data_IF_732302106073
#
_entry.id   IF_732302106073
#
_cell.length_a   1.000
_cell.length_b   1.000
_cell.length_c   1.000
_cell.angle_alpha   90.00
_cell.angle_beta   90.00
_cell.angle_gamma   90.00
#
_symmetry.space_group_name_H-M   'P 1'
#
loop_
_entity.id
_entity.type
_entity.pdbx_description
1 polymer ?
#
# COMPACT_ATOMS: atom_id res chain seq x y z
N UNK A 1 -2.96 -31.25 25.35
CA UNK A 1 -3.83 -30.94 23.96
C UNK A 1 -4.46 -29.33 24.08
N UNK A 2 -3.47 -28.23 24.64
CA UNK A 2 -4.31 -26.73 24.24
C UNK A 2 -2.89 -26.24 24.14
N UNK A 3 -3.04 -26.35 22.14
CA UNK A 3 -2.31 -25.62 21.53
C UNK A 3 -2.96 -24.29 21.46
N UNK A 4 -2.65 -22.88 21.86
CA UNK A 4 -3.49 -22.11 21.18
C UNK A 4 -3.11 -21.68 20.09
N UNK A 5 -4.08 -21.70 19.03
CA UNK A 5 -3.66 -21.58 17.81
C UNK A 5 -3.19 -20.20 17.60
N UNK A 6 -1.89 -19.78 17.52
CA UNK A 6 -1.68 -18.67 16.84
C UNK A 6 -2.31 -18.37 15.77
N UNK A 7 -2.54 -17.13 16.10
CA UNK A 7 -3.47 -16.25 14.92
C UNK A 7 -5.37 -16.72 14.98
N UNK A 8 -5.55 -17.15 15.74
CA UNK A 8 -7.29 -17.51 16.19
C UNK A 8 -8.02 -16.44 15.70
N UNK A 9 -7.36 -15.41 16.87
CA UNK A 9 -8.44 -14.42 16.76
C UNK A 9 -8.44 -13.56 15.07
N UNK A 10 -7.58 -13.45 14.95
CA UNK A 10 -6.76 -13.01 13.38
C UNK A 10 -8.22 -13.67 12.08
N UNK A 11 -7.48 -15.02 12.17
CA UNK A 11 -8.48 -15.84 11.50
C UNK A 11 -10.33 -15.64 11.73
N UNK A 12 -10.91 -15.20 12.97
CA UNK A 12 -11.93 -14.99 13.20
C UNK A 12 -12.96 -13.93 12.33
N UNK A 13 -11.74 -12.52 13.12
CA UNK A 13 -12.37 -11.52 12.59
C UNK A 13 -12.28 -11.43 11.35
N UNK A 14 -11.63 -11.87 10.05
CA UNK A 14 -11.77 -12.35 8.58
C UNK A 14 -12.38 -13.20 8.28
N UNK A 15 -13.00 -14.31 9.43
CA UNK A 15 -14.21 -15.02 8.66
C UNK A 15 -15.47 -14.73 8.58
N UNK A 16 -15.55 -14.07 9.88
CA UNK A 16 -16.33 -13.36 10.58
C UNK A 16 -17.13 -11.90 9.61
N UNK A 17 -16.29 -10.99 9.16
CA UNK A 17 -16.63 -10.29 8.28
C UNK A 17 -16.77 -10.55 6.55
N UNK A 18 -15.98 -11.69 6.17
CA UNK A 18 -16.03 -11.97 5.00
C UNK A 18 -18.10 -12.74 5.06
N UNK A 19 -18.13 -13.42 6.07
CA UNK A 19 -19.51 -13.71 5.74
C UNK A 19 -20.34 -12.64 6.26
N UNK A 20 -20.61 -11.84 7.21
CA UNK A 20 -21.36 -10.71 7.40
C UNK A 20 -20.94 -9.52 6.56
N UNK A 21 -20.02 -9.40 5.71
CA UNK A 21 -19.64 -8.15 5.15
C UNK A 21 -20.71 -7.11 5.21
N UNK A 22 -22.18 -7.47 5.29
CA UNK A 22 -22.75 -6.14 4.89
C UNK A 22 -23.12 -5.72 6.07
N UNK A 23 -23.05 -6.48 7.71
CA UNK A 23 -23.18 -6.01 9.09
C UNK A 23 -21.98 -4.82 9.44
N UNK A 24 -20.73 -5.23 8.83
CA UNK A 24 -19.47 -4.46 9.14
C UNK A 24 -19.73 -3.57 8.24
N UNK A 25 -19.96 -3.19 7.43
CA UNK A 25 -20.30 -2.00 6.17
C UNK A 25 -20.99 -0.83 7.07
N UNK A 26 -22.06 -1.31 7.99
CA UNK A 26 -23.19 0.04 8.31
C UNK A 26 -22.51 0.49 9.12
N UNK A 27 -22.55 1.46 9.48
CA UNK A 27 -22.47 2.78 10.21
C UNK A 27 -22.33 2.45 11.69
N UNK A 28 -23.77 1.87 11.59
CA UNK A 28 -24.44 1.93 13.06
C UNK A 28 -24.51 0.43 13.76
N UNK A 29 -24.02 -0.35 13.01
CA UNK A 29 -22.97 -1.71 13.54
C UNK A 29 -21.85 -1.38 14.49
N UNK A 30 -20.68 -0.25 13.89
CA UNK A 30 -19.58 -0.24 14.30
C UNK A 30 -19.34 0.20 15.83
N UNK A 31 -18.56 -0.38 17.02
CA UNK A 31 -18.58 -0.56 18.21
C UNK A 31 -17.70 0.78 18.48
N UNK A 32 -16.31 0.57 17.37
CA UNK A 32 -15.51 1.43 17.59
C UNK A 32 -15.27 2.69 16.37
N UNK A 33 -15.10 3.96 16.83
CA UNK A 33 -15.33 5.23 16.52
C UNK A 33 -13.98 5.54 15.42
N UNK A 34 -14.27 5.88 14.23
CA UNK A 34 -13.40 5.52 13.25
C UNK A 34 -12.88 6.95 13.63
N UNK A 35 -11.11 6.71 13.73
CA UNK A 35 -10.80 7.98 14.29
C UNK A 35 -8.91 7.26 13.86
N UNK A 36 -7.95 8.19 14.28
CA UNK A 36 -6.45 7.99 13.94
C UNK A 36 -6.48 8.42 15.62
N UNK A 37 -5.73 6.65 16.25
CA UNK A 37 -6.01 6.42 17.74
C UNK A 37 -4.32 6.60 18.20
N UNK A 38 -3.22 6.27 16.98
CA UNK A 38 -1.89 6.32 17.36
C UNK A 38 -1.42 7.14 15.85
N UNK A 39 -0.24 7.69 16.22
CA UNK A 39 0.60 7.67 15.35
C UNK A 39 2.22 7.51 15.59
N UNK A 40 3.26 6.27 14.46
CA UNK A 40 4.46 6.75 14.83
C UNK A 40 5.36 7.86 13.87
N UNK A 41 6.11 8.30 14.39
CA UNK A 41 7.17 9.25 13.51
C UNK A 41 8.27 8.76 12.59
N UNK A 42 8.59 8.77 11.24
CA UNK A 42 9.71 8.31 10.40
C UNK A 42 10.40 9.33 10.30
N UNK A 43 11.62 9.24 10.29
CA UNK A 43 12.75 10.26 9.75
C UNK A 43 13.53 9.47 8.62
N UNK A 44 12.82 10.54 7.88
CA UNK A 44 13.12 10.36 6.28
C UNK A 44 14.48 10.59 5.88
N UNK A 45 14.96 11.46 6.46
CA UNK A 45 16.27 12.60 6.07
C UNK A 45 16.06 12.87 4.65
N UNK A 46 15.16 13.44 3.96
CA UNK A 46 15.29 14.28 3.11
C UNK A 46 14.65 16.00 3.07
N UNK A 47 15.14 16.81 2.72
CA UNK A 47 14.98 18.26 3.09
C UNK A 47 13.70 18.73 2.72
N UNK A 48 13.15 18.15 1.07
CA UNK A 48 11.91 18.65 1.02
C UNK A 48 10.79 17.92 1.47
N UNK A 49 10.67 17.31 2.54
CA UNK A 49 9.69 16.51 3.75
C UNK A 49 9.16 17.22 4.61
N UNK A 50 8.26 17.59 4.72
CA UNK A 50 8.19 18.37 6.17
C UNK A 50 7.84 17.30 7.27
N UNK A 51 7.01 16.34 7.16
CA UNK A 51 6.87 15.46 8.00
C UNK A 51 6.14 14.04 7.35
N UNK A 52 7.08 12.98 8.15
CA UNK A 52 6.58 11.24 7.20
C UNK A 52 5.92 10.70 8.42
N UNK A 53 4.82 9.96 8.67
CA UNK A 53 4.42 9.12 9.75
C UNK A 53 3.50 7.80 9.06
N UNK A 54 4.00 7.02 10.26
CA UNK A 54 2.42 5.86 10.14
C UNK A 54 1.48 6.06 10.94
N UNK A 55 0.14 6.42 10.51
CA UNK A 55 -1.30 6.35 11.61
C UNK A 55 -1.60 5.40 11.41
N UNK A 56 -1.92 5.17 12.71
CA UNK A 56 -3.29 4.10 12.84
C UNK A 56 -4.39 4.50 13.39
N UNK A 57 -5.24 3.95 12.49
CA UNK A 57 -6.39 4.03 12.49
C UNK A 57 -7.86 3.12 12.96
N UNK A 58 -8.73 3.64 13.54
CA UNK A 58 -9.93 2.05 13.47
C UNK A 58 -10.41 2.79 12.04
N UNK A 59 -10.95 1.80 11.20
CA UNK A 59 -12.07 1.27 9.87
C UNK A 59 -12.56 0.54 10.34
N UNK A 60 -14.20 0.74 10.17
CA UNK A 60 -14.67 -0.88 10.37
C UNK A 60 -14.69 -1.40 11.53
N UNK A 61 -14.16 -0.67 12.66
CA UNK A 61 -13.72 -1.84 13.46
C UNK A 61 -12.49 -2.76 13.74
N UNK A 62 -11.61 -2.23 12.13
CA UNK A 62 -10.55 -2.64 12.43
C UNK A 62 -9.15 -2.03 12.50
N UNK A 63 -7.94 -1.86 12.88
CA UNK A 63 -6.78 -1.46 12.84
C UNK A 63 -6.18 -1.03 11.10
N UNK A 64 -6.35 -0.07 11.13
CA UNK A 64 -5.90 0.44 9.52
C UNK A 64 -4.50 1.30 9.77
N UNK A 65 -3.63 1.01 9.08
CA UNK A 65 -1.89 1.99 9.04
C UNK A 65 -1.81 2.33 7.58
N UNK A 66 -1.60 3.94 8.14
CA UNK A 66 -1.20 4.55 6.74
C UNK A 66 -0.33 5.29 6.95
N UNK A 67 0.59 4.82 6.23
CA UNK A 67 2.15 5.62 5.97
C UNK A 67 1.66 7.28 4.87
N UNK A 68 1.73 8.27 5.86
CA UNK A 68 1.33 9.91 4.99
C UNK A 68 2.84 9.80 5.22
N UNK A 69 2.97 10.94 4.42
CA UNK A 69 4.76 11.48 3.81
C UNK A 69 3.88 13.28 3.34
N UNK A 70 4.61 13.99 4.07
CA UNK A 70 3.90 15.36 3.97
C UNK A 70 5.10 15.88 3.08
N UNK A 71 5.14 16.93 2.22
CA UNK A 71 5.57 17.78 1.44
C UNK A 71 5.97 19.27 1.76
N UNK A 72 7.05 20.00 2.13
CA UNK A 72 7.49 21.14 2.43
C UNK A 72 6.07 21.88 1.45
N UNK A 73 6.42 21.92 0.26
CA UNK A 73 5.97 22.65 -1.16
C UNK A 73 5.00 21.24 -2.05
N UNK A 74 4.34 21.78 -2.48
CA UNK A 74 3.31 20.98 -3.84
C UNK A 74 4.31 20.64 -4.57
N UNK A 75 4.81 19.13 -4.93
CA UNK A 75 5.56 18.64 -5.74
C UNK A 75 4.78 17.78 -7.30
N UNK A 76 4.99 17.79 -8.49
CA UNK A 76 4.67 16.67 -9.39
C UNK A 76 4.72 15.44 -8.89
N UNK A 77 4.31 14.46 -8.72
CA UNK A 77 4.35 13.19 -8.75
C UNK A 77 3.78 12.17 -9.74
N UNK A 78 4.55 11.30 -9.87
CA UNK A 78 3.56 10.01 -11.05
C UNK A 78 4.00 8.88 -10.25
N UNK A 79 2.47 8.43 -10.45
CA UNK A 79 2.52 6.88 -10.14
C UNK A 79 1.65 6.06 -11.13
N UNK A 80 1.51 4.50 -10.87
CA UNK A 80 0.73 3.80 -11.63
C UNK A 80 -0.71 3.62 -11.47
N UNK A 81 -0.91 4.24 -10.56
CA UNK A 81 -2.53 4.35 -10.15
C UNK A 81 -3.48 5.74 -10.88
N UNK A 82 -2.66 6.73 -10.42
CA UNK A 82 -2.74 7.91 -11.20
C UNK A 82 -2.49 8.88 -12.17
N UNK A 83 -1.56 8.04 -12.97
CA UNK A 83 -0.51 8.85 -13.63
C UNK A 83 0.38 10.06 -13.16
N UNK A 84 0.50 10.94 -14.36
CA UNK A 84 1.49 11.89 -13.80
C UNK A 84 0.14 13.43 -13.01
N UNK A 85 0.23 13.72 -11.72
CA UNK A 85 -0.46 14.56 -10.72
C UNK A 85 0.21 15.84 -10.69
N UNK A 86 -0.01 16.91 -10.36
CA UNK A 86 1.02 18.30 -10.26
C UNK A 86 0.07 18.73 -8.83
N UNK A 87 0.90 19.94 -8.07
CA UNK A 87 0.25 19.88 -6.88
C UNK A 87 -0.08 19.32 -5.89
N UNK A 88 0.97 17.97 -5.44
CA UNK A 88 0.81 17.43 -4.54
C UNK A 88 1.44 17.45 -3.22
N UNK A 89 0.65 17.55 -2.31
CA UNK A 89 1.27 18.09 -0.70
C UNK A 89 2.01 16.64 -0.03
N UNK A 90 0.98 15.65 -0.53
CA UNK A 90 1.29 14.34 0.22
C UNK A 90 1.07 12.91 -0.36
N UNK A 91 2.33 12.28 -0.23
CA UNK A 91 2.17 10.87 -0.75
C UNK A 91 1.80 9.79 0.13
N UNK A 92 1.36 8.50 0.02
CA UNK A 92 1.39 7.77 1.26
C UNK A 92 0.94 6.70 0.51
N UNK A 93 1.19 5.42 1.29
CA UNK A 93 0.43 3.93 1.06
C UNK A 93 -0.16 3.12 2.44
N UNK A 94 -2.02 3.38 1.88
CA UNK A 94 -2.95 2.83 3.28
C UNK A 94 -2.68 1.17 2.80
N UNK A 95 -2.45 0.69 4.11
CA UNK A 95 -2.65 -0.75 4.37
C UNK A 95 -3.90 -0.79 5.19
N UNK A 96 -5.07 -1.35 4.53
CA UNK A 96 -6.56 -2.64 4.61
C UNK A 96 -6.17 -4.08 4.94
N UNK A 97 -6.61 -4.38 6.68
CA UNK A 97 -6.32 -5.80 7.22
C UNK A 97 -7.50 -6.86 6.25
N UNK A 98 -7.06 -7.96 6.54
CA UNK A 98 -8.16 -8.32 5.71
C UNK A 98 -9.44 -8.49 6.07
N UNK A 99 -9.91 -8.47 6.98
CA UNK A 99 -11.24 -8.34 7.36
C UNK A 99 -11.94 -7.10 6.91
N UNK A 100 -11.20 -5.80 6.54
CA UNK A 100 -11.91 -4.77 5.02
C UNK A 100 -11.63 -5.09 4.13
N UNK A 101 -11.04 -5.91 3.54
CA UNK A 101 -10.96 -6.60 1.60
C UNK A 101 -12.31 -6.81 1.53
N UNK A 102 -13.07 -7.41 1.41
CA UNK A 102 -14.63 -7.27 1.04
C UNK A 102 -15.04 -6.30 0.83
N UNK A 103 -15.18 -5.29 2.60
CA UNK A 103 -16.36 -4.28 2.75
C UNK A 103 -15.56 -3.49 1.40
N UNK A 104 -14.07 -3.34 1.37
CA UNK A 104 -13.37 -2.27 0.60
C UNK A 104 -14.23 -2.80 -0.39
N UNK A 105 -13.79 -4.02 -1.20
CA UNK A 105 -14.32 -4.09 -2.47
C UNK A 105 -15.24 -4.09 -2.89
N UNK A 106 -16.65 -3.94 -2.03
CA UNK A 106 -17.85 -3.46 -2.24
C UNK A 106 -17.98 -2.18 -1.92
N UNK A 107 -17.25 -1.20 -1.52
CA UNK A 107 -17.02 0.21 -1.85
C UNK A 107 -16.68 0.75 -3.18
N UNK A 108 -15.62 0.23 -3.76
CA UNK A 108 -14.44 0.62 -4.82
C UNK A 108 -13.41 1.18 -4.06
N UNK A 109 -12.53 0.89 -4.92
CA UNK A 109 -11.12 1.97 -4.58
C UNK A 109 -11.58 3.43 -4.04
N UNK A 110 -12.51 4.24 -4.80
CA UNK A 110 -13.13 4.93 -4.70
C UNK A 110 -13.74 6.02 -3.35
N UNK A 111 -14.36 5.00 -3.32
CA UNK A 111 -14.84 5.34 -1.63
C UNK A 111 -14.17 4.56 -0.83
N UNK A 112 -13.36 3.41 -0.45
CA UNK A 112 -12.02 3.37 0.06
C UNK A 112 -11.02 4.69 0.48
N UNK A 113 -10.80 4.97 -0.88
CA UNK A 113 -9.78 6.32 -0.79
C UNK A 113 -10.55 7.86 -0.03
N UNK A 114 -12.11 7.96 -0.31
CA UNK A 114 -12.42 9.03 -0.11
C UNK A 114 -12.68 8.80 1.59
N UNK A 115 -13.30 7.41 2.24
CA UNK A 115 -13.41 7.72 3.56
C UNK A 115 -11.43 7.87 4.53
N UNK A 116 -10.77 6.72 3.75
CA UNK A 116 -9.21 6.95 4.47
C UNK A 116 -9.20 8.69 4.31
N UNK A 117 -8.99 9.40 3.47
CA UNK A 117 -8.82 10.63 3.00
C UNK A 117 -9.47 12.05 3.79
N UNK A 118 -10.54 11.44 4.61
CA UNK A 118 -11.87 12.04 5.45
C UNK A 118 -11.24 11.64 6.57
N UNK A 119 -10.62 10.67 6.91
CA UNK A 119 -9.90 10.36 8.25
C UNK A 119 -8.65 10.71 8.93
N UNK A 120 -8.08 10.87 7.82
CA UNK A 120 -6.64 11.61 8.06
C UNK A 120 -6.37 12.68 7.40
N UNK A 121 -7.39 14.04 7.13
CA UNK A 121 -7.63 15.15 7.24
C UNK A 121 -7.10 14.92 5.59
N UNK A 122 -7.06 14.85 4.57
CA UNK A 122 -6.41 14.84 3.05
C UNK A 122 -7.71 14.91 2.34
N UNK A 123 -7.60 15.58 1.09
CA UNK A 123 -8.44 16.04 -0.07
C UNK A 123 -7.44 15.35 -1.53
N UNK A 124 -8.23 14.51 -2.16
CA UNK A 124 -8.11 14.00 -3.23
C UNK A 124 -7.52 14.52 -4.50
N UNK A 125 -7.64 16.62 -4.30
CA UNK A 125 -6.68 17.02 -5.05
C UNK A 125 -5.43 17.03 -4.84
N UNK A 126 -4.72 17.02 -3.51
CA UNK A 126 -2.93 17.10 -3.62
C UNK A 126 -2.79 16.02 -2.65
N UNK A 127 -3.57 14.94 -2.29
CA UNK A 127 -3.21 13.61 -2.19
C UNK A 127 -2.62 12.53 -3.30
N UNK A 128 -1.85 12.01 -2.95
CA UNK A 128 -1.69 10.77 -4.77
C UNK A 128 -0.93 9.68 -3.17
N UNK A 129 -2.10 8.63 -2.88
CA UNK A 129 -1.86 7.04 -2.06
C UNK A 129 -2.03 5.84 -2.55
N UNK A 130 -0.91 5.47 -2.52
CA UNK A 130 -1.02 3.57 -2.88
C UNK A 130 -1.95 3.35 -1.99
N UNK A 131 -2.84 1.81 -2.38
CA UNK A 131 -3.20 1.13 -1.19
C UNK A 131 -3.24 -0.41 -1.46
N UNK A 132 -2.66 -1.35 0.17
CA UNK A 132 -2.57 -2.62 0.13
C UNK A 132 -2.89 -3.19 0.96
N UNK A 133 -3.22 -4.77 0.97
CA UNK A 133 -2.94 -5.65 2.04
C UNK A 133 -1.52 -5.82 2.17
N UNK A 134 -0.78 -5.55 2.04
CA UNK A 134 0.80 -5.75 3.01
C UNK A 134 1.30 -4.58 4.34
N UNK A 135 1.01 -5.28 5.67
CA UNK A 135 1.04 -4.46 6.81
C UNK A 135 2.13 -3.61 6.79
N UNK A 136 2.07 -1.94 7.02
CA UNK A 136 2.81 -1.32 6.95
C UNK A 136 4.04 -1.53 8.67
N UNK A 137 3.79 -2.71 9.00
CA UNK A 137 4.56 -2.60 10.04
C UNK A 137 5.83 -3.52 9.59
N UNK A 138 5.54 -4.16 8.43
CA UNK A 138 7.27 -4.52 7.55
C UNK A 138 6.95 -4.01 6.07
N UNK A 139 6.91 -2.81 6.39
CA UNK A 139 7.85 -1.54 5.86
C UNK A 139 9.02 -1.35 5.92
N UNK A 140 9.73 -1.99 4.43
CA UNK A 140 10.86 -1.34 4.37
C UNK A 140 11.33 -0.10 3.65
N UNK A 141 12.49 0.32 4.41
CA UNK A 141 12.97 1.90 4.37
C UNK A 141 14.49 1.74 3.30
N UNK A 142 14.80 2.00 2.38
CA UNK A 142 15.68 1.70 2.07
C UNK A 142 16.81 2.99 1.47
N UNK A 143 18.21 3.54 1.48
CA UNK A 143 18.28 4.32 1.00
C UNK A 143 19.74 4.08 -0.09
N UNK A 144 19.84 4.20 -0.70
CA UNK A 144 20.67 4.63 -1.79
C UNK A 144 21.49 5.61 -2.50
N UNK A 145 22.95 5.72 -2.29
CA UNK A 145 23.68 6.90 -3.03
C UNK A 145 24.31 6.33 -4.13
N UNK A 146 23.95 7.35 -4.79
CA UNK A 146 25.20 7.37 -5.93
C UNK A 146 25.47 8.89 -6.62
N UNK A 147 27.08 9.06 -6.33
CA UNK A 147 27.57 10.33 -6.77
C UNK A 147 26.55 11.80 -5.59
N UNK A 148 25.68 12.59 -6.16
CA UNK A 148 25.36 13.61 -5.98
C UNK A 148 23.63 13.27 -5.33
N UNK A 149 23.50 12.27 -6.37
CA UNK A 149 22.03 11.31 -6.37
C UNK A 149 21.59 10.42 -5.21
N UNK A 150 20.67 10.36 -4.58
CA UNK A 150 20.11 9.96 -3.29
C UNK A 150 18.76 9.52 -3.48
N UNK A 151 18.27 8.17 -3.47
CA UNK A 151 16.88 7.71 -3.47
C UNK A 151 16.70 6.72 -2.24
N UNK A 152 15.34 7.48 -1.36
CA UNK A 152 15.23 6.95 -0.39
C UNK A 152 13.91 5.89 -1.02
N UNK A 153 13.48 4.43 -1.09
CA UNK A 153 12.57 3.76 -1.66
C UNK A 153 12.08 3.32 0.04
N UNK A 154 10.56 3.52 0.31
CA UNK A 154 9.61 3.08 0.77
C UNK A 154 8.81 1.88 0.31
N UNK A 155 8.99 0.62 1.02
CA UNK A 155 8.76 -0.94 -0.10
C UNK A 155 7.86 -1.40 1.14
N UNK A 156 5.92 -1.85 0.55
CA UNK A 156 5.71 -3.01 0.75
C UNK A 156 4.98 -3.66 0.59
N UNK A 157 5.34 -5.32 0.42
CA UNK A 157 5.52 -6.55 -0.07
C UNK A 157 4.78 -7.21 0.08
N UNK A 158 3.68 -7.90 -0.76
CA UNK A 158 2.55 -9.05 0.38
C UNK A 158 2.80 -10.05 -1.21
N UNK A 159 3.45 -11.45 -0.57
CA UNK A 159 3.31 -12.49 -2.41
C UNK A 159 2.93 -13.59 -1.86
N UNK A 160 2.10 -14.31 -0.82
CA UNK A 160 1.60 -15.30 -0.34
C UNK A 160 0.43 -15.59 -1.07
N UNK A 161 -0.29 -15.11 -1.77
CA UNK A 161 -1.99 -15.67 -2.13
C UNK A 161 -2.01 -14.88 -3.47
N UNK A 162 -1.00 -13.81 -4.33
CA UNK A 162 -1.29 -13.27 -5.60
C UNK A 162 -0.68 -12.78 -5.96
N UNK A 163 0.24 -13.80 -5.88
CA UNK A 163 1.71 -13.51 -6.89
C UNK A 163 1.20 -14.66 -8.30
N UNK A 164 0.97 -13.88 -9.27
CA UNK A 164 1.48 -13.84 -10.64
C UNK A 164 2.49 -13.68 -11.82
N UNK A 165 2.10 -14.62 -12.62
CA UNK A 165 3.22 -14.40 -13.59
C UNK A 165 1.91 -13.73 -14.51
N UNK A 166 2.91 -12.28 -15.18
CA UNK A 166 2.17 -11.50 -16.90
C UNK A 166 2.81 -12.35 -17.34
N UNK A 167 1.22 -12.13 -18.37
CA UNK A 167 1.09 -13.11 -19.34
C UNK A 167 0.63 -14.59 -19.62
N UNK A 168 -0.06 -14.97 -17.77
CA UNK A 168 0.07 -16.80 -18.25
C UNK A 168 -1.07 -16.54 -17.35
N UNK A 169 -0.95 -16.10 -15.97
CA UNK A 169 -2.61 -16.29 -14.97
C UNK A 169 -3.08 -15.24 -15.07
N UNK A 170 -4.04 -15.10 -14.88
CA UNK A 170 -5.54 -13.94 -14.81
C UNK A 170 -5.42 -13.56 -13.78
N UNK A 171 -4.91 -12.37 -13.93
CA UNK A 171 -6.00 -11.24 -12.97
C UNK A 171 -7.21 -10.86 -12.38
N UNK A 172 -7.86 -11.80 -11.23
CA UNK A 172 -8.67 -11.75 -10.96
C UNK A 172 -9.28 -10.53 -9.90
N UNK A 173 -7.97 -9.87 -9.82
CA UNK A 173 -8.17 -8.69 -8.87
C UNK A 173 -8.17 -7.43 -9.40
N UNK A 174 -9.27 -6.52 -9.52
CA UNK A 174 -8.51 -5.01 -9.89
C UNK A 174 -7.94 -4.14 -9.48
N UNK A 175 -8.28 -4.18 -7.77
CA UNK A 175 -7.33 -3.43 -6.93
C UNK A 175 -7.26 -3.81 -5.63
N UNK A 176 -6.66 -3.25 -4.61
CA UNK A 176 -5.34 -3.14 -4.50
C UNK A 176 -4.04 -3.58 -4.21
N UNK A 177 -3.12 -3.13 -4.46
CA UNK A 177 -1.57 -3.49 -4.72
C UNK A 177 -0.87 -4.15 -3.61
N UNK A 178 -0.41 -5.14 -4.04
CA UNK A 178 0.11 -6.05 -3.05
C UNK A 178 1.73 -6.08 -2.79
N UNK A 179 2.26 -5.45 -3.65
CA UNK A 179 4.00 -4.94 -3.79
C UNK A 179 3.67 -3.18 -3.93
N UNK A 180 3.65 -2.21 -3.57
CA UNK A 180 3.68 -0.86 -3.38
C UNK A 180 5.29 -0.28 -2.94
N UNK A 181 5.51 0.39 -3.75
CA UNK A 181 6.97 0.93 -4.04
C UNK A 181 6.82 2.83 -4.51
N UNK A 182 7.56 3.45 -2.98
CA UNK A 182 7.45 5.33 -3.39
C UNK A 182 8.86 4.83 -3.44
N UNK A 183 9.34 5.81 -4.46
CA UNK A 183 10.96 6.60 -4.57
C UNK A 183 10.46 7.82 -4.17
N UNK A 184 11.64 8.53 -3.42
CA UNK A 184 12.15 9.83 -3.26
C UNK A 184 13.73 10.03 -3.28
N UNK A 185 13.57 10.82 -4.64
CA UNK A 185 14.86 11.18 -5.05
C UNK A 185 15.24 12.80 -4.09
N UNK A 186 16.11 12.87 -4.05
CA UNK A 186 17.24 14.27 -2.79
C UNK A 186 17.10 15.22 -4.59
N UNK A 187 16.73 14.62 -5.90
CA UNK A 187 16.86 16.00 -6.89
C UNK A 187 15.69 15.97 -7.78
N UNK A 188 14.96 16.83 -8.23
CA UNK A 188 14.48 16.89 -9.40
C UNK A 188 14.60 16.25 -10.38
N UNK A 189 13.20 15.39 -10.85
CA UNK A 189 13.55 14.37 -11.97
C UNK A 189 12.52 15.13 -13.08
N UNK A 190 12.66 15.16 -14.58
CA UNK A 190 12.02 15.29 -15.35
C UNK A 190 10.83 14.56 -15.31
N UNK A 191 9.92 14.60 -16.31
CA UNK A 191 8.91 13.89 -16.32
C UNK A 191 9.19 12.39 -17.28
N UNK A 192 10.22 12.79 -18.36
CA UNK A 192 11.08 11.78 -18.93
C UNK A 192 11.84 10.85 -17.97
N UNK A 193 12.55 11.19 -16.79
CA UNK A 193 13.19 10.78 -15.87
C UNK A 193 12.06 9.74 -14.90
N UNK A 194 11.14 10.62 -14.38
CA UNK A 194 10.48 10.43 -13.80
C UNK A 194 9.44 8.70 -13.88
N UNK A 195 9.14 8.76 -15.87
CA UNK A 195 8.84 7.84 -16.19
C UNK A 195 9.74 6.36 -16.29
N UNK A 196 11.21 6.73 -16.71
CA UNK A 196 12.33 5.57 -16.44
C UNK A 196 12.34 5.28 -15.28
N UNK A 197 11.80 6.00 -14.53
CA UNK A 197 12.03 5.48 -12.81
C UNK A 197 10.95 3.70 -12.48
N UNK A 198 9.98 4.28 -12.68
CA UNK A 198 8.60 3.42 -13.02
C UNK A 198 9.04 2.18 -13.59
N UNK A 199 9.81 2.34 -14.76
CA UNK A 199 9.87 0.94 -15.84
C UNK A 199 10.96 0.69 -14.73
N UNK A 200 12.41 1.10 -13.94
CA UNK A 200 13.42 0.71 -13.48
C UNK A 200 13.05 0.13 -12.04
N UNK A 201 12.42 0.36 -11.61
CA UNK A 201 11.13 -0.57 -10.29
C UNK A 201 10.67 -1.59 -10.41
N UNK A 202 9.91 -1.15 -11.64
CA UNK A 202 9.02 -2.81 -12.06
C UNK A 202 10.27 -3.87 -12.72
N UNK A 203 11.40 -3.41 -13.22
CA UNK A 203 12.27 -4.20 -13.34
C UNK A 203 12.91 -4.67 -12.01
N UNK A 204 13.21 -3.93 -11.42
CA UNK A 204 13.70 -4.20 -9.92
C UNK A 204 13.06 -5.23 -9.02
N UNK A 205 11.61 -4.93 -8.74
CA UNK A 205 10.66 -5.57 -8.43
C UNK A 205 10.77 -7.29 -8.99
N UNK A 206 10.92 -7.62 -10.51
CA UNK A 206 10.57 -8.42 -11.23
C UNK A 206 11.56 -9.30 -10.57
N UNK A 207 13.67 -9.04 -10.66
CA UNK A 207 14.30 -9.72 -10.47
C UNK A 207 14.38 -9.90 -9.01
N UNK A 208 13.58 -9.11 -8.01
CA UNK A 208 13.48 -9.42 -6.26
C UNK A 208 12.70 -10.97 -6.21
N UNK A 209 11.58 -10.95 -7.26
CA UNK A 209 10.92 -11.96 -7.29
C UNK A 209 11.35 -13.13 -7.74
N UNK A 210 12.19 -13.19 -8.57
CA UNK A 210 12.83 -13.89 -9.70
C UNK A 210 14.10 -14.41 -8.54
N UNK A 211 14.77 -13.58 -7.72
CA UNK A 211 16.35 -14.29 -6.76
C UNK A 211 15.62 -14.96 -5.92
N UNK A 212 14.24 -14.17 -5.18
CA UNK A 212 13.78 -15.12 -4.00
C UNK A 212 13.12 -16.57 -4.37
N UNK A 213 12.87 -16.59 -5.77
CA UNK A 213 12.25 -18.31 -6.47
C UNK A 213 10.87 -18.12 -6.31
N UNK A 214 10.02 -17.02 -5.85
CA UNK A 214 8.87 -16.51 -6.18
C UNK A 214 7.58 -17.17 -7.01
N UNK A 215 6.84 -18.60 -6.42
CA UNK A 215 6.06 -18.55 -7.63
C UNK A 215 4.87 -18.30 -7.66
N UNK A 216 4.61 -18.35 -9.27
CA UNK A 216 2.78 -18.24 -9.36
C UNK A 216 1.62 -18.64 -8.67
N UNK A 217 1.07 -18.15 -7.71
CA UNK A 217 -0.01 -18.45 -6.67
C UNK A 217 -0.84 -19.23 -7.39
N UNK A 218 -1.15 -19.18 -8.83
CA UNK A 218 -1.80 -20.26 -9.53
C UNK A 218 -1.05 -21.18 -10.52
N UNK A 219 -0.11 -20.77 -10.67
CA UNK A 219 0.86 -22.27 -11.79
C UNK A 219 2.28 -22.24 -11.27
N UNK A 220 2.27 -22.25 -9.96
CA UNK A 220 3.59 -22.37 -9.27
C UNK A 220 4.32 -23.67 -9.64
N UNK A 221 4.09 -24.40 -10.14
CA UNK A 221 4.79 -26.02 -10.81
C UNK A 221 5.53 -25.39 -12.10
N UNK A 222 5.06 -24.25 -13.14
CA UNK A 222 5.70 -23.87 -14.19
C UNK A 222 6.13 -22.75 -14.20
N UNK A 223 5.86 -21.73 -13.73
CA UNK A 223 5.73 -20.49 -13.59
C UNK A 223 6.39 -19.70 -12.82
N UNK A 224 7.34 -18.77 -12.51
CA UNK A 224 7.94 -17.80 -11.54
C UNK A 224 7.02 -16.34 -11.65
N UNK A 225 6.66 -16.19 -10.76
CA UNK A 225 6.02 -14.55 -10.48
C UNK A 225 7.13 -13.72 -11.17
N UNK A 226 5.98 -12.45 -11.51
CA UNK A 226 6.71 -11.35 -12.07
C UNK A 226 6.08 -10.19 -11.60
N UNK A 227 5.03 -10.29 -10.52
CA UNK A 227 4.46 -9.55 -9.73
C UNK A 227 3.46 -10.02 -8.75
N UNK A 228 2.67 -9.13 -8.81
CA UNK A 228 1.01 -9.64 -8.21
C UNK A 228 0.08 -9.57 -8.82
N UNK A 229 -1.33 -9.78 -8.66
CA UNK A 229 -2.64 -9.32 -9.67
C UNK A 229 -3.45 -8.19 -9.24
N UNK A 230 -2.38 -7.66 -8.27
CA UNK A 230 -2.56 -6.02 -8.40
C UNK A 230 -1.51 -4.25 -8.65
N UNK A 231 -0.94 -5.41 -9.27
CA UNK A 231 -0.02 -4.54 -9.63
C UNK A 231 0.08 -3.97 -10.96
#
# INVERSE_FOLDING_TARGET
>A
TCRASTNTGYFISWLSSAIYTDEFSKKENQVLEEKVFKSRRLDLNLDFIKDARILYSHIHDFENKTLVINFKKPLSVVSTLEGQRNGIESVGNHYSPPPCWRIGHKSGLKGVRERVYQLIDKSDKNASFLFTGADMDNLAIKKQRFRQMEILALVTAGVKSNSVRMSKDIGRYYEPGTINIILLPNMKLTSRAMTRAIISATEAKTAALMDMDIRSSYSSKLHRATGTGTD
#
